data_IF_238304292532
#
_entry.id   IF_238304292532
#
_cell.length_a   1.000
_cell.length_b   1.000
_cell.length_c   1.000
_cell.angle_alpha   90.00
_cell.angle_beta   90.00
_cell.angle_gamma   90.00
#
_symmetry.space_group_name_H-M   'P 1'
#
loop_
_entity.id
_entity.type
_entity.pdbx_description
1 polymer ?
#
# COMPACT_ATOMS: atom_id res chain seq x y z
N UNK A 1 18.20 1.93 27.41
CA UNK A 1 17.40 1.60 26.45
C UNK A 1 16.83 0.67 27.64
N UNK A 2 15.40 0.87 27.85
CA UNK A 2 14.54 0.20 28.74
C UNK A 2 13.41 -0.60 27.70
N UNK A 3 13.78 -1.90 27.83
CA UNK A 3 12.92 -2.55 27.42
C UNK A 3 11.27 -2.45 28.11
N UNK A 4 10.68 -2.73 26.57
CA UNK A 4 8.80 -2.56 27.10
C UNK A 4 8.63 -3.59 28.31
N UNK A 5 8.31 -2.66 29.34
CA UNK A 5 7.63 -3.82 30.52
C UNK A 5 6.42 -5.00 29.85
N UNK A 6 5.74 -4.64 28.86
CA UNK A 6 4.60 -5.21 29.05
C UNK A 6 3.97 -5.26 27.13
N UNK A 7 4.28 -6.21 25.95
CA UNK A 7 3.96 -5.96 24.69
C UNK A 7 2.64 -5.63 24.22
N UNK A 8 1.75 -6.45 25.27
CA UNK A 8 0.20 -6.52 25.45
C UNK A 8 -0.66 -5.61 25.82
N UNK A 9 0.04 -4.69 26.59
CA UNK A 9 -0.84 -3.39 27.25
C UNK A 9 -0.28 -2.22 26.17
N UNK A 10 0.55 -2.11 25.39
CA UNK A 10 0.44 -1.22 24.33
C UNK A 10 0.20 -1.31 23.04
N UNK A 11 -0.18 -2.72 22.60
CA UNK A 11 -0.98 -3.06 21.59
C UNK A 11 -1.91 -2.32 21.41
N UNK A 12 -3.03 -2.67 22.82
CA UNK A 12 -4.51 -2.10 23.45
C UNK A 12 -4.63 -0.71 23.15
N UNK A 13 -3.69 0.14 24.13
CA UNK A 13 -3.50 1.33 23.82
C UNK A 13 -3.42 2.46 22.23
N UNK A 14 -2.41 1.65 21.42
CA UNK A 14 -2.44 2.01 20.21
C UNK A 14 -3.78 1.41 19.38
N UNK A 15 -4.55 0.52 19.36
CA UNK A 15 -5.80 -0.07 18.77
C UNK A 15 -6.60 1.36 19.09
N UNK A 16 -6.73 1.31 20.62
CA UNK A 16 -7.56 2.13 20.91
C UNK A 16 -7.82 4.00 20.35
N UNK A 17 -6.38 3.80 20.34
CA UNK A 17 -5.82 5.50 19.68
C UNK A 17 -6.08 5.52 18.38
N UNK A 18 -5.62 4.61 17.83
CA UNK A 18 -5.76 4.58 15.79
C UNK A 18 -7.49 4.78 15.62
N UNK A 19 -8.28 3.60 16.15
CA UNK A 19 -9.62 3.47 16.26
C UNK A 19 -10.68 4.99 16.52
N UNK A 20 -10.06 5.45 17.52
CA UNK A 20 -10.49 6.60 17.93
C UNK A 20 -10.61 8.21 17.04
N UNK A 21 -9.46 8.27 16.72
CA UNK A 21 -8.77 9.23 15.78
C UNK A 21 -9.00 9.11 14.36
N UNK A 22 -8.92 8.02 13.72
CA UNK A 22 -9.05 8.01 12.41
C UNK A 22 -10.08 7.06 11.55
N UNK A 23 -10.87 7.28 11.08
CA UNK A 23 -11.57 6.28 9.98
C UNK A 23 -10.62 4.80 9.49
N UNK A 24 -11.84 4.01 9.74
CA UNK A 24 -11.15 2.47 9.13
C UNK A 24 -11.90 2.68 7.87
N UNK A 25 -11.36 2.22 6.68
CA UNK A 25 -11.76 2.28 5.17
C UNK A 25 -11.07 0.75 4.73
N UNK A 26 -12.17 0.74 3.79
CA UNK A 26 -12.08 -0.61 3.32
C UNK A 26 -10.97 -0.74 2.23
N UNK A 27 -10.29 -2.01 1.65
CA UNK A 27 -9.15 -2.24 0.97
C UNK A 27 -9.43 -1.90 -0.32
N UNK A 28 -10.31 -2.06 -0.87
CA UNK A 28 -10.71 -1.51 -2.50
C UNK A 28 -10.80 -0.34 -2.47
N UNK A 29 -11.39 0.43 -1.88
CA UNK A 29 -12.12 1.64 -1.82
C UNK A 29 -10.72 2.43 -1.56
N UNK A 30 -9.73 2.27 -0.19
CA UNK A 30 -8.09 2.64 -0.07
C UNK A 30 -7.18 2.28 -1.05
N UNK A 31 -7.38 1.45 -1.66
CA UNK A 31 -6.34 1.54 -2.98
C UNK A 31 -6.64 2.31 -4.23
N UNK A 32 -7.70 2.16 -4.67
CA UNK A 32 -8.75 2.90 -5.39
C UNK A 32 -8.28 4.77 -5.39
N UNK A 33 -8.35 5.15 -4.11
CA UNK A 33 -8.22 6.23 -3.90
C UNK A 33 -6.75 6.44 -3.71
N UNK A 34 -5.78 6.33 -3.55
CA UNK A 34 -4.30 6.22 -3.49
C UNK A 34 -4.00 6.17 -4.93
N UNK A 35 -4.50 5.51 -5.67
CA UNK A 35 -3.98 5.25 -7.58
C UNK A 35 -5.16 5.70 -8.37
N UNK A 36 -5.04 7.18 -8.22
CA UNK A 36 -6.50 7.28 -8.99
C UNK A 36 -6.45 7.82 -10.38
N UNK A 37 -4.91 6.53 -10.77
CA UNK A 37 -4.60 7.32 -12.44
C UNK A 37 -3.84 6.39 -13.64
N UNK A 38 -4.47 5.07 -12.87
CA UNK A 38 -4.20 3.84 -13.48
C UNK A 38 -5.10 4.11 -15.29
N UNK A 39 -4.28 2.77 -15.83
CA UNK A 39 -4.37 2.85 -17.02
C UNK A 39 -5.68 1.97 -17.64
N UNK A 40 -6.36 2.21 -18.35
CA UNK A 40 -7.01 1.64 -19.20
C UNK A 40 -6.59 0.39 -19.82
N UNK A 41 -7.59 -0.82 -20.00
CA UNK A 41 -7.51 -1.78 -20.75
C UNK A 41 -6.85 -1.26 -22.37
N UNK A 42 -6.28 -1.22 -22.75
CA UNK A 42 -6.16 -1.07 -23.98
C UNK A 42 -5.61 -0.06 -24.50
N UNK A 43 -4.94 1.17 -23.14
CA UNK A 43 -4.67 2.54 -22.87
C UNK A 43 -2.87 2.35 -23.08
N UNK A 44 -2.35 1.62 -24.26
CA UNK A 44 -0.69 1.98 -24.19
C UNK A 44 -0.42 3.05 -25.50
N UNK A 45 -0.09 4.33 -24.15
CA UNK A 45 0.37 5.37 -24.84
C UNK A 45 1.58 5.25 -26.07
N UNK A 46 1.61 5.91 -27.32
CA UNK A 46 2.34 5.41 -28.14
C UNK A 46 3.29 6.27 -27.70
N UNK A 47 3.63 7.05 -26.85
CA UNK A 47 4.46 8.19 -26.62
C UNK A 47 5.01 7.20 -24.84
N UNK A 48 5.82 7.50 -24.72
CA UNK A 48 6.77 6.51 -23.49
C UNK A 48 6.83 7.73 -22.78
N UNK A 49 6.55 8.63 -23.11
CA UNK A 49 6.98 9.81 -21.82
C UNK A 49 5.88 10.91 -21.12
N UNK A 50 4.36 9.98 -21.57
CA UNK A 50 3.02 10.17 -21.35
C UNK A 50 2.40 8.77 -20.56
N UNK A 51 3.31 7.45 -20.45
CA UNK A 51 2.74 6.84 -19.65
C UNK A 51 2.03 6.85 -18.15
N UNK A 52 0.96 6.45 -18.25
CA UNK A 52 0.15 6.26 -16.86
C UNK A 52 1.26 5.27 -15.67
N UNK A 53 1.04 5.08 -14.96
CA UNK A 53 1.74 4.44 -14.11
C UNK A 53 0.31 3.45 -13.03
N UNK A 54 0.54 2.40 -13.13
CA UNK A 54 -0.22 1.67 -12.48
C UNK A 54 -0.06 1.01 -11.42
N UNK A 55 -0.90 0.84 -10.20
CA UNK A 55 -0.63 0.07 -9.02
C UNK A 55 -0.57 -1.46 -9.47
N UNK A 56 0.59 -2.52 -8.66
CA UNK A 56 1.25 -3.64 -8.84
C UNK A 56 0.54 -4.46 -7.11
N UNK A 57 -0.33 -5.29 -7.39
CA UNK A 57 -0.20 -6.41 -6.36
C UNK A 57 0.51 -7.53 -6.64
N UNK A 58 0.77 -7.77 -5.57
CA UNK A 58 1.86 -9.16 -5.53
C UNK A 58 0.55 -10.53 -4.86
N UNK A 59 0.32 -11.40 -5.78
CA UNK A 59 -0.85 -12.24 -4.38
C UNK A 59 0.15 -13.35 -4.69
N UNK A 60 -0.64 -14.63 -4.07
CA UNK A 60 -0.32 -16.00 -3.83
C UNK A 60 -1.02 -16.71 -4.95
N UNK A 61 -0.50 -17.44 -5.39
CA UNK A 61 -1.33 -18.73 -6.31
C UNK A 61 -1.37 -19.76 -5.76
N UNK A 62 -2.34 -20.04 -5.56
CA UNK A 62 -2.23 -21.72 -4.59
C UNK A 62 -2.34 -22.65 -5.66
N UNK A 63 -2.67 -22.74 -7.22
CA UNK A 63 -3.14 -23.50 -8.03
C UNK A 63 -1.84 -23.37 -8.74
N UNK A 64 -0.61 -22.86 -8.66
CA UNK A 64 0.75 -22.62 -9.10
C UNK A 64 1.79 -23.76 -8.12
N UNK A 65 2.33 -24.49 -8.12
CA UNK A 65 3.39 -24.81 -7.72
C UNK A 65 4.65 -24.72 -7.93
N UNK A 66 5.14 -24.03 -8.94
CA UNK A 66 6.54 -23.24 -9.76
C UNK A 66 7.06 -22.30 -8.45
N UNK A 67 5.90 -21.33 -8.91
CA UNK A 67 5.92 -19.30 -8.47
C UNK A 67 4.67 -19.55 -7.47
N UNK A 68 4.89 -19.30 -6.39
CA UNK A 68 3.85 -19.20 -5.25
C UNK A 68 3.37 -17.78 -5.25
N UNK A 69 3.90 -16.54 -5.81
CA UNK A 69 3.71 -15.09 -5.78
C UNK A 69 3.85 -14.66 -7.07
N UNK A 70 2.56 -14.49 -7.63
CA UNK A 70 2.52 -13.47 -8.88
C UNK A 70 2.04 -12.09 -8.80
N UNK A 71 2.13 -11.31 -10.02
CA UNK A 71 1.81 -9.58 -10.34
C UNK A 71 0.73 -9.56 -10.75
N UNK A 72 0.28 -8.64 -10.95
CA UNK A 72 -1.08 -8.17 -11.29
C UNK A 72 -1.05 -7.05 -11.31
N UNK A 73 -0.94 -6.08 -12.76
CA UNK A 73 -0.81 -4.97 -13.00
C UNK A 73 -2.56 -4.69 -12.65
N UNK A 74 -3.16 -3.01 -11.75
CA UNK A 74 -4.24 -3.18 -11.84
C UNK A 74 -4.06 -2.23 -12.71
N UNK A 75 -5.82 -2.18 -13.85
CA UNK A 75 -6.13 -1.03 -14.48
C UNK A 75 -6.91 -0.56 -14.41
N UNK A 76 -7.85 0.41 -14.39
CA UNK A 76 -8.97 1.82 -13.73
C UNK A 76 -10.38 0.78 -14.17
N UNK A 77 -10.28 0.69 -15.17
CA UNK A 77 -11.67 -0.91 -15.94
C UNK A 77 -11.63 -1.91 -15.44
N UNK A 78 -10.78 -2.94 -15.07
CA UNK A 78 -10.89 -4.08 -14.75
C UNK A 78 -10.65 -4.10 -12.78
N UNK A 79 -10.66 -3.07 -11.79
CA UNK A 79 -10.13 -2.95 -10.80
C UNK A 79 -10.89 -3.78 -9.71
N UNK A 80 -11.89 -3.46 -9.77
CA UNK A 80 -13.09 -4.23 -9.07
C UNK A 80 -13.21 -5.68 -9.03
N UNK A 81 -13.41 -5.83 -10.45
CA UNK A 81 -12.86 -7.55 -10.96
C UNK A 81 -11.45 -7.82 -10.29
N UNK A 82 -10.32 -7.28 -10.26
CA UNK A 82 -9.39 -7.63 -10.02
C UNK A 82 -8.85 -7.73 -8.54
N UNK A 83 -9.41 -6.74 -7.93
CA UNK A 83 -9.80 -7.12 -6.73
C UNK A 83 -10.36 -8.41 -5.94
N UNK A 84 -11.47 -8.71 -6.16
CA UNK A 84 -12.47 -9.69 -6.02
C UNK A 84 -11.72 -10.83 -6.48
N UNK A 85 -11.19 -11.35 -7.66
CA UNK A 85 -10.59 -12.49 -8.21
C UNK A 85 -9.15 -13.13 -7.40
N UNK A 86 -8.06 -11.94 -7.01
CA UNK A 86 -6.99 -12.04 -6.75
C UNK A 86 -6.51 -11.68 -5.48
N UNK A 87 -7.26 -10.91 -4.68
CA UNK A 87 -6.86 -9.84 -3.89
C UNK A 87 -8.16 -10.46 -2.91
N UNK A 88 -8.97 -10.18 -2.68
CA UNK A 88 -10.19 -10.63 -1.50
C UNK A 88 -9.78 -11.90 -1.31
N UNK A 89 -9.99 -11.90 -0.15
CA UNK A 89 -9.77 -13.62 0.65
C UNK A 89 -8.34 -14.10 0.81
N UNK A 90 -7.21 -13.66 -0.24
CA UNK A 90 -6.26 -14.01 -0.67
C UNK A 90 -5.34 -13.77 0.41
N UNK A 91 -4.73 -14.54 1.86
CA UNK A 91 -4.05 -14.44 2.91
C UNK A 91 -2.63 -14.03 2.37
N UNK A 92 -1.98 -14.18 1.45
CA UNK A 92 -0.87 -13.48 1.36
C UNK A 92 -0.77 -12.36 0.18
N UNK A 93 -1.51 -11.46 -0.18
CA UNK A 93 -1.38 -10.28 -0.94
C UNK A 93 -0.83 -9.08 -0.44
N UNK A 94 -0.11 -8.31 -0.97
CA UNK A 94 0.60 -7.29 -1.17
C UNK A 94 0.66 -6.18 -2.19
N UNK A 95 -0.21 -4.85 -1.86
CA UNK A 95 0.33 -3.48 -3.08
C UNK A 95 1.41 -2.78 -2.01
N UNK A 96 2.01 -2.52 -2.61
CA UNK A 96 2.83 -1.40 -2.33
C UNK A 96 2.55 -0.05 -2.41
N UNK A 97 2.65 1.38 -1.94
CA UNK A 97 2.43 2.16 -2.24
C UNK A 97 2.83 2.93 -3.76
N UNK A 98 3.47 2.36 -4.54
CA UNK A 98 4.28 2.50 -5.49
C UNK A 98 3.72 2.32 -6.79
N UNK A 99 3.53 3.38 -7.78
CA UNK A 99 3.14 2.85 -8.93
C UNK A 99 4.40 2.86 -9.95
N UNK A 100 4.12 2.19 -11.26
CA UNK A 100 4.96 1.28 -12.13
C UNK A 100 4.76 1.84 -13.58
N UNK A 101 5.80 2.37 -14.62
CA UNK A 101 5.52 2.22 -15.55
C UNK A 101 5.90 0.94 -16.06
N UNK A 102 4.65 0.44 -17.58
CA UNK A 102 4.99 -0.41 -17.93
C UNK A 102 4.46 -1.92 -17.61
N UNK A 103 5.29 -2.83 -17.87
CA UNK A 103 4.89 -3.98 -17.66
C UNK A 103 5.80 -5.02 -16.52
N UNK A 104 7.04 -4.37 -15.94
CA UNK A 104 7.58 -4.59 -14.97
C UNK A 104 8.30 -3.43 -13.40
N UNK A 105 7.50 -4.40 -12.32
CA UNK A 105 7.46 -3.28 -11.52
C UNK A 105 9.46 -3.30 -10.64
N UNK A 106 9.99 -2.60 -11.48
CA UNK A 106 11.54 -2.08 -11.56
C UNK A 106 11.86 -0.81 -10.53
N UNK A 107 12.95 -0.76 -10.07
CA UNK A 107 13.22 0.54 -9.76
C UNK A 107 13.39 1.43 -11.23
N UNK A 108 13.55 1.33 -12.35
CA UNK A 108 13.43 2.15 -13.54
C UNK A 108 12.54 2.36 -14.05
N UNK A 109 11.09 1.73 -13.21
CA UNK A 109 9.54 1.99 -13.53
C UNK A 109 8.79 2.70 -12.78
N UNK A 110 9.57 2.58 -11.42
CA UNK A 110 8.89 3.55 -10.48
C UNK A 110 8.88 4.70 -10.92
N UNK A 111 7.33 5.39 -10.57
CA UNK A 111 7.55 6.93 -10.68
C UNK A 111 6.39 7.74 -9.26
N UNK A 112 5.56 7.14 -8.47
CA UNK A 112 5.04 7.98 -7.54
C UNK A 112 5.17 6.76 -6.65
N UNK A 113 5.10 7.91 -5.12
CA UNK A 113 5.14 6.99 -4.01
C UNK A 113 3.81 7.85 -3.69
N UNK A 114 2.45 6.69 -3.60
CA UNK A 114 1.24 7.07 -3.35
C UNK A 114 0.68 6.80 -1.54
N UNK A 115 1.85 5.97 -0.80
CA UNK A 115 1.36 5.83 0.17
C UNK A 115 2.57 4.89 1.01
N UNK A 116 3.04 5.54 2.18
CA UNK A 116 3.78 4.65 3.33
C UNK A 116 3.22 3.85 4.19
N UNK A 117 3.92 2.56 4.43
CA UNK A 117 3.33 0.89 5.29
C UNK A 117 4.45 1.01 6.58
N UNK A 118 3.34 1.42 7.41
CA UNK A 118 4.32 0.98 8.98
C UNK A 118 4.16 -0.04 9.51
N UNK A 119 4.67 -0.75 9.52
CA UNK A 119 4.77 -1.80 10.70
C UNK A 119 4.52 -1.38 12.07
N UNK A 120 3.76 -1.55 12.44
CA UNK A 120 3.49 -1.09 13.89
C UNK A 120 3.86 -1.98 15.32
N UNK A 121 4.53 -3.82 15.03
CA UNK A 121 4.54 -4.50 16.30
C UNK A 121 5.90 -3.51 16.64
N UNK A 122 5.90 -3.65 18.13
CA UNK A 122 6.16 -3.23 19.16
C UNK A 122 6.98 -2.03 19.09
N UNK A 123 5.95 -1.31 18.16
CA UNK A 123 5.70 0.23 18.50
C UNK A 123 5.04 0.94 19.57
N UNK A 124 5.54 2.14 20.22
CA UNK A 124 4.88 2.46 21.32
C UNK A 124 3.90 3.80 20.56
N UNK A 125 2.74 3.75 21.56
CA UNK A 125 2.18 4.89 21.32
C UNK A 125 2.73 6.50 21.19
N UNK A 126 3.84 6.39 21.85
CA UNK A 126 4.32 7.85 22.14
C UNK A 126 5.58 7.85 20.93
N UNK A 127 6.08 6.81 20.07
CA UNK A 127 7.15 6.65 18.99
C UNK A 127 6.05 7.14 17.83
N UNK A 128 4.69 6.48 17.59
CA UNK A 128 3.91 6.68 16.97
C UNK A 128 3.08 8.60 16.72
N UNK A 129 2.60 8.92 17.69
CA UNK A 129 2.24 10.02 18.10
C UNK A 129 3.98 11.05 17.56
N UNK A 130 5.24 10.82 18.12
CA UNK A 130 6.01 11.83 17.41
C UNK A 130 6.17 11.51 16.23
N UNK A 131 6.13 10.54 15.43
CA UNK A 131 5.91 10.32 13.55
C UNK A 131 5.30 11.08 13.63
N UNK A 132 3.48 10.33 13.80
CA UNK A 132 2.49 11.67 13.42
C UNK A 132 2.81 13.45 13.19
N UNK A 133 3.21 13.71 14.58
CA UNK A 133 3.69 14.61 14.70
C UNK A 133 4.78 15.61 13.47
N UNK A 134 5.53 14.86 13.18
CA UNK A 134 6.61 15.15 11.98
C UNK A 134 6.01 15.34 10.94
N UNK A 135 4.78 14.60 10.57
CA UNK A 135 4.16 15.30 9.40
C UNK A 135 3.72 16.16 9.36
N UNK A 136 3.36 16.32 10.56
CA UNK A 136 2.23 17.66 10.49
C UNK A 136 2.90 18.95 10.64
N UNK A 137 4.19 19.02 11.49
CA UNK A 137 4.96 19.97 11.58
C UNK A 137 5.76 20.09 10.25
N UNK A 138 5.27 21.61 9.66
CA UNK A 138 6.11 22.13 8.54
C UNK A 138 8.30 21.91 9.02
N UNK A 139 8.84 21.46 7.96
CA UNK A 139 9.99 21.11 8.47
C UNK A 139 10.69 22.80 8.74
N UNK A 140 11.54 23.40 10.12
CA UNK A 140 11.82 24.28 10.02
C UNK A 140 13.04 24.48 9.30
N UNK A 141 13.22 25.20 8.65
CA UNK A 141 14.76 25.82 7.20
C UNK A 141 15.62 25.38 8.27
N UNK A 142 16.83 24.73 8.28
CA UNK A 142 17.94 24.64 8.83
C UNK A 142 18.83 25.24 7.54
#
# INVERSE_FOLDING_TARGET
MSYIENPGSNYDELIWYLTTNYDEVEGEDFYRYIFPNNQKTGEYNTDKNHWKANAVYLYHDEDNSEKTYRRRIMLDDTWEEDFENYIYDNHHTLCSGLSYRGKANTLLNARELNAIIIDLDSVSLNELKNLIDSFDNTPGYF
#
